data_IF_556624425709
#
_entry.id   IF_556624425709
#
_cell.length_a   1.000
_cell.length_b   1.000
_cell.length_c   1.000
_cell.angle_alpha   90.00
_cell.angle_beta   90.00
_cell.angle_gamma   90.00
#
_symmetry.space_group_name_H-M   'P 1'
#
loop_
_entity.id
_entity.type
_entity.pdbx_description
1 polymer ?
#
# COMPACT_ATOMS: atom_id res chain seq x y z
N UNK A 1 7.32 2.90 22.84
CA UNK A 1 7.53 2.14 22.25
C UNK A 1 7.56 2.50 20.77
N UNK A 2 8.24 1.84 19.59
CA UNK A 2 7.38 2.03 18.72
C UNK A 2 7.54 0.54 17.80
N UNK A 3 6.45 1.25 16.30
CA UNK A 3 6.08 -0.15 16.03
C UNK A 3 6.96 -0.26 14.94
N UNK A 4 7.42 -1.47 14.23
CA UNK A 4 8.28 -1.57 13.17
C UNK A 4 7.75 -2.38 12.27
N UNK A 5 7.10 -2.19 10.34
CA UNK A 5 6.84 -3.05 9.71
C UNK A 5 7.89 -3.35 8.82
N UNK A 6 7.97 -5.03 8.53
CA UNK A 6 8.78 -5.37 7.60
C UNK A 6 8.32 -5.93 6.29
N UNK A 7 8.79 -5.30 4.89
CA UNK A 7 7.80 -5.93 3.34
C UNK A 7 8.28 -7.26 3.82
N UNK A 8 7.89 -8.19 2.47
CA UNK A 8 8.38 -9.51 2.01
C UNK A 8 9.77 -9.63 1.43
N UNK A 9 9.93 -8.24 1.06
CA UNK A 9 11.42 -8.12 0.39
C UNK A 9 12.68 -8.19 2.00
N UNK A 10 12.45 -7.90 2.58
CA UNK A 10 13.02 -7.49 4.34
C UNK A 10 13.34 -9.01 4.88
N UNK A 11 11.86 -10.34 4.91
CA UNK A 11 12.35 -11.08 5.40
C UNK A 11 12.08 -11.57 4.14
N UNK A 12 12.41 -11.79 2.65
CA UNK A 12 12.58 -12.69 1.69
C UNK A 12 13.64 -13.74 1.73
N UNK A 13 14.03 -13.81 2.60
CA UNK A 13 15.45 -14.81 2.80
C UNK A 13 15.84 -15.37 3.92
N UNK A 14 16.35 -16.64 4.43
CA UNK A 14 17.25 -16.91 5.65
C UNK A 14 18.31 -15.66 6.15
N UNK A 15 19.15 -15.23 5.23
CA UNK A 15 19.82 -14.20 5.50
C UNK A 15 19.16 -12.78 5.68
N UNK A 16 18.19 -12.15 4.99
CA UNK A 16 17.44 -11.04 5.29
C UNK A 16 17.05 -11.64 6.50
N UNK A 17 16.33 -12.48 6.84
CA UNK A 17 15.87 -12.47 8.30
C UNK A 17 16.74 -12.36 9.48
N UNK A 18 18.07 -12.96 9.45
CA UNK A 18 18.99 -12.41 10.56
C UNK A 18 19.47 -10.84 10.41
N UNK A 19 19.57 -10.41 9.37
CA UNK A 19 19.85 -8.52 8.98
C UNK A 19 18.44 -8.39 9.75
N UNK A 20 17.17 -8.63 9.79
CA UNK A 20 16.28 -7.46 10.27
C UNK A 20 16.10 -7.96 11.87
N UNK A 21 16.38 -9.78 12.39
CA UNK A 21 16.62 -9.68 13.74
C UNK A 21 17.42 -8.49 14.24
N UNK A 22 18.85 -8.77 13.73
CA UNK A 22 20.26 -7.56 14.20
C UNK A 22 19.43 -6.11 14.53
N UNK A 23 18.64 -5.63 13.46
CA UNK A 23 17.90 -4.50 13.80
C UNK A 23 16.81 -4.36 14.50
N UNK A 24 16.00 -5.01 14.98
CA UNK A 24 14.92 -5.59 15.87
C UNK A 24 15.67 -5.61 17.27
N UNK A 25 16.97 -5.83 17.27
CA UNK A 25 17.46 -6.51 19.13
C UNK A 25 18.27 -5.19 19.59
N UNK A 26 17.72 -3.96 19.67
CA UNK A 26 18.92 -2.71 19.60
C UNK A 26 18.53 -2.55 21.55
N UNK A 27 18.14 -3.31 22.22
CA UNK A 27 17.20 -3.54 23.25
C UNK A 27 16.56 -1.91 24.09
N UNK A 28 15.59 -1.77 22.61
CA UNK A 28 14.20 -1.14 23.16
C UNK A 28 13.29 -2.04 22.73
N UNK A 29 12.19 -2.00 23.85
CA UNK A 29 11.01 -2.36 23.47
C UNK A 29 9.98 -2.27 22.28
N UNK A 30 9.62 -2.61 21.62
CA UNK A 30 9.18 -2.66 19.97
C UNK A 30 7.79 -3.86 19.61
N UNK A 31 6.79 -3.45 18.69
CA UNK A 31 6.04 -4.47 18.15
C UNK A 31 6.28 -4.56 16.95
N UNK A 32 6.95 -5.62 16.13
CA UNK A 32 7.58 -6.12 14.63
C UNK A 32 6.30 -6.73 14.00
N UNK A 33 5.90 -5.95 13.24
CA UNK A 33 4.67 -6.49 11.80
C UNK A 33 5.45 -6.86 10.86
N UNK A 34 5.05 -8.49 10.83
CA UNK A 34 5.97 -8.78 9.65
C UNK A 34 4.87 -9.57 8.67
N UNK A 35 5.33 -9.42 6.81
CA UNK A 35 4.91 -9.60 5.60
C UNK A 35 5.12 -11.22 5.35
N UNK A 36 4.03 -11.54 4.83
CA UNK A 36 4.94 -13.06 4.34
C UNK A 36 5.96 -12.84 3.52
N UNK A 37 6.99 -13.52 3.23
CA UNK A 37 8.00 -13.96 2.58
C UNK A 37 8.10 -13.82 0.87
N UNK A 38 9.02 -12.61 0.38
CA UNK A 38 9.00 -12.01 -1.12
C UNK A 38 8.16 -13.46 -1.82
N UNK A 39 7.51 -12.97 -2.77
CA UNK A 39 6.95 -14.23 -3.97
C UNK A 39 5.89 -15.69 -3.15
N UNK A 40 5.67 -15.10 -1.83
CA UNK A 40 4.74 -16.63 -1.24
C UNK A 40 3.50 -15.92 -1.33
N UNK A 41 2.84 -14.56 -1.12
CA UNK A 41 1.54 -14.38 -1.34
C UNK A 41 1.09 -14.77 -3.04
N UNK A 42 1.83 -14.43 -3.86
CA UNK A 42 1.31 -14.78 -5.18
C UNK A 42 1.42 -16.12 -5.64
N UNK A 43 2.49 -17.15 -5.21
CA UNK A 43 1.92 -18.51 -4.74
C UNK A 43 0.63 -18.69 -4.30
N UNK A 44 0.45 -18.08 -3.07
CA UNK A 44 -0.73 -18.64 -2.48
C UNK A 44 -2.12 -18.08 -3.19
N UNK A 45 -1.98 -16.92 -3.83
CA UNK A 45 -2.98 -16.78 -5.06
C UNK A 45 -3.02 -17.72 -6.27
N UNK A 46 -1.91 -17.77 -6.97
CA UNK A 46 -1.93 -18.95 -7.45
C UNK A 46 -2.46 -20.18 -7.47
N UNK A 47 -2.38 -20.93 -6.16
CA UNK A 47 -3.35 -21.74 -5.32
C UNK A 47 -4.50 -22.21 -5.50
N UNK A 48 -5.13 -21.10 -4.90
CA UNK A 48 -6.62 -20.42 -4.98
C UNK A 48 -7.08 -20.34 -6.31
N UNK A 49 -6.64 -19.58 -7.36
CA UNK A 49 -6.63 -19.58 -8.62
C UNK A 49 -6.93 -21.03 -9.32
N UNK A 50 -6.02 -21.87 -9.13
CA UNK A 50 -6.37 -23.34 -9.38
C UNK A 50 -7.26 -23.83 -8.68
N UNK A 51 -7.69 -23.62 -7.27
CA UNK A 51 -8.60 -24.58 -7.16
C UNK A 51 -9.88 -23.98 -7.48
N UNK A 52 -10.59 -22.63 -7.35
CA UNK A 52 -11.58 -22.01 -8.13
C UNK A 52 -11.86 -22.61 -9.49
N UNK A 53 -10.38 -23.14 -10.28
CA UNK A 53 -11.02 -23.60 -11.35
C UNK A 53 -10.96 -25.40 -11.58
N UNK A 54 -11.60 -25.76 -10.19
CA UNK A 54 -11.16 -27.05 -9.93
C UNK A 54 -10.14 -28.05 -10.45
N UNK A 55 -8.84 -27.00 -10.77
CA UNK A 55 -7.91 -27.90 -10.72
C UNK A 55 -6.76 -28.65 -9.59
N UNK A 56 -7.15 -29.42 -8.66
CA UNK A 56 -6.28 -29.67 -7.68
C UNK A 56 -4.71 -29.95 -7.92
N UNK A 57 -4.39 -31.01 -8.88
CA UNK A 57 -3.09 -31.15 -9.32
C UNK A 57 -2.61 -30.15 -9.75
N UNK A 58 -2.53 -28.89 -10.44
CA UNK A 58 -2.07 -27.30 -10.18
C UNK A 58 -1.95 -27.05 -9.36
N UNK A 59 -3.03 -27.27 -8.51
CA UNK A 59 -2.97 -26.08 -7.15
C UNK A 59 -1.75 -27.23 -6.21
N UNK A 60 -1.58 -28.36 -6.28
CA UNK A 60 -0.67 -29.63 -5.56
C UNK A 60 0.93 -29.15 -6.18
N UNK A 61 0.79 -29.04 -7.23
CA UNK A 61 2.19 -28.06 -7.71
C UNK A 61 2.62 -27.46 -7.17
N UNK A 62 2.06 -26.27 -6.96
CA UNK A 62 2.44 -25.17 -6.50
C UNK A 62 2.70 -24.99 -4.99
N UNK A 63 1.36 -26.08 -4.26
CA UNK A 63 1.93 -26.25 -2.66
C UNK A 63 2.83 -27.07 -2.58
N UNK A 64 3.73 -27.58 -3.30
CA UNK A 64 5.01 -28.90 -3.34
C UNK A 64 6.20 -27.41 -3.77
N UNK A 65 6.31 -26.84 -4.62
CA UNK A 65 7.64 -26.25 -4.40
C UNK A 65 7.19 -25.38 -3.76
N UNK A 66 6.12 -24.31 -3.19
CA UNK A 66 6.47 -23.45 -1.89
C UNK A 66 6.96 -24.17 -1.07
N UNK A 67 5.94 -25.05 -0.28
CA UNK A 67 6.88 -26.27 0.88
C UNK A 67 8.37 -26.27 1.06
N UNK A 68 8.91 -27.01 -0.82
CA UNK A 68 10.27 -27.18 -0.28
C UNK A 68 10.90 -25.71 -0.22
N UNK A 69 10.44 -24.81 -0.57
CA UNK A 69 11.19 -23.66 -0.62
C UNK A 69 11.66 -23.15 0.86
N UNK A 70 10.47 -23.30 1.69
CA UNK A 70 10.14 -23.15 2.88
C UNK A 70 11.17 -24.37 3.78
N UNK A 71 11.26 -25.56 3.67
CA UNK A 71 12.32 -26.58 3.99
C UNK A 71 13.65 -26.24 3.49
N UNK A 72 13.83 -25.55 2.73
CA UNK A 72 15.36 -25.29 2.27
C UNK A 72 15.42 -24.11 3.43
N UNK A 73 14.53 -22.87 3.89
CA UNK A 73 14.89 -21.84 3.99
C UNK A 73 15.19 -22.11 5.83
N UNK A 74 13.99 -22.75 6.13
CA UNK A 74 14.19 -22.85 7.38
C UNK A 74 15.64 -23.91 7.53
N UNK A 75 15.89 -24.80 6.77
CA UNK A 75 17.35 -25.41 6.85
C UNK A 75 18.58 -24.65 7.06
N UNK A 76 18.64 -23.18 6.47
CA UNK A 76 19.17 -22.63 6.00
C UNK A 76 19.47 -21.37 7.80
N UNK A 77 18.05 -20.84 7.88
CA UNK A 77 17.97 -20.58 8.76
C UNK A 77 18.44 -20.83 10.25
N UNK A 78 18.21 -21.85 10.84
CA UNK A 78 18.64 -22.44 12.13
C UNK A 78 19.54 -23.17 12.35
N UNK A 79 20.43 -22.29 13.16
CA UNK A 79 21.84 -23.50 14.09
C UNK A 79 21.33 -24.86 14.47
N UNK A 80 20.44 -24.59 15.65
CA UNK A 80 20.14 -25.98 16.49
C UNK A 80 18.78 -26.90 15.65
N UNK A 81 19.01 -28.16 16.04
CA UNK A 81 17.91 -28.44 15.71
C UNK A 81 16.56 -28.52 16.12
N UNK A 82 16.71 -28.51 17.61
CA UNK A 82 15.38 -27.66 18.21
C UNK A 82 14.20 -27.22 17.73
N UNK A 83 14.87 -25.87 17.37
CA UNK A 83 14.38 -24.67 16.46
C UNK A 83 13.81 -25.28 15.20
N UNK A 84 14.77 -25.89 14.52
CA UNK A 84 14.75 -26.04 13.12
C UNK A 84 13.43 -27.56 12.83
N UNK A 85 13.73 -28.32 13.82
CA UNK A 85 12.38 -29.25 13.60
C UNK A 85 10.95 -28.83 14.08
N UNK A 86 10.95 -27.38 15.02
CA UNK A 86 10.09 -27.36 15.66
C UNK A 86 9.31 -26.21 14.40
N UNK A 87 9.79 -25.65 13.86
CA UNK A 87 9.71 -25.10 12.77
C UNK A 87 9.18 -26.05 11.37
N UNK A 88 9.80 -26.94 10.92
CA UNK A 88 9.57 -27.35 10.06
C UNK A 88 8.11 -28.99 10.21
N UNK A 89 7.90 -28.61 11.58
CA UNK A 89 6.56 -29.43 11.89
C UNK A 89 5.46 -28.58 11.56
N UNK A 90 5.26 -26.91 12.49
CA UNK A 90 4.76 -26.47 11.89
C UNK A 90 4.23 -25.81 10.47
N UNK A 91 5.58 -25.86 9.90
CA UNK A 91 5.37 -25.27 8.16
C UNK A 91 4.50 -26.61 7.90
N UNK A 92 4.75 -27.84 8.20
CA UNK A 92 4.17 -29.50 7.45
C UNK A 92 3.03 -29.65 7.77
N UNK A 93 2.56 -28.87 8.84
CA UNK A 93 1.17 -28.64 9.40
C UNK A 93 0.03 -28.00 8.64
N UNK A 94 0.80 -26.63 8.44
CA UNK A 94 0.33 -25.93 7.56
C UNK A 94 -0.46 -26.13 6.15
N UNK A 95 1.04 -26.46 5.22
CA UNK A 95 0.69 -26.95 3.84
C UNK A 95 -0.51 -28.27 3.72
N UNK A 96 -0.32 -29.33 4.93
CA UNK A 96 -1.49 -29.73 5.01
C UNK A 96 -2.46 -29.12 5.16
N UNK A 97 -3.11 -27.96 5.93
CA UNK A 97 -4.14 -27.79 6.01
C UNK A 97 -4.81 -27.21 4.59
N UNK A 98 -3.58 -26.34 3.81
CA UNK A 98 -3.82 -26.23 2.42
C UNK A 98 -4.34 -26.89 1.53
N UNK A 99 -3.52 -28.17 1.32
CA UNK A 99 -3.86 -29.43 1.00
C UNK A 99 -5.53 -29.90 0.58
N UNK A 100 -5.95 -29.63 2.52
CA UNK A 100 -7.04 -30.07 2.53
C UNK A 100 -8.23 -29.74 1.63
N UNK A 101 -8.03 -28.15 1.47
CA UNK A 101 -9.00 -27.57 0.57
C UNK A 101 -8.83 -28.11 -0.91
N UNK A 102 -8.15 -29.16 -1.44
CA UNK A 102 -7.83 -29.33 -2.41
C UNK A 102 -9.33 -30.24 -2.85
N UNK A 103 -9.69 -31.03 -2.02
CA UNK A 103 -10.53 -31.83 -1.76
C UNK A 103 -12.11 -31.31 -1.37
N UNK A 104 -12.28 -30.03 -0.97
CA UNK A 104 -13.86 -29.49 -0.58
C UNK A 104 -13.89 -28.65 -1.77
N UNK A 105 -15.24 -27.86 -1.41
CA UNK A 105 -15.89 -26.54 -2.06
C UNK A 105 -14.98 -25.56 -1.42
N UNK A 106 -14.33 -25.11 -2.97
CA UNK A 106 -13.39 -23.92 -2.20
C UNK A 106 -14.68 -22.12 -2.39
N UNK A 107 -14.03 -21.27 -1.69
CA UNK A 107 -15.06 -20.24 -1.63
C UNK A 107 -14.06 -18.89 -1.32
N UNK A 108 -14.58 -17.96 -1.46
CA UNK A 108 -13.85 -16.93 -0.87
C UNK A 108 -13.61 -16.88 0.81
N UNK A 109 -14.04 -17.43 1.36
CA UNK A 109 -13.55 -18.07 3.18
C UNK A 109 -12.01 -18.39 3.05
N UNK A 110 -12.79 -19.63 1.93
CA UNK A 110 -11.33 -20.60 2.47
C UNK A 110 -9.83 -20.02 1.86
N UNK A 111 -10.34 -18.99 0.62
CA UNK A 111 -9.22 -18.01 -0.52
C UNK A 111 -8.68 -17.71 1.08
N UNK A 112 -9.39 -16.90 1.50
CA UNK A 112 -9.21 -15.97 2.77
C UNK A 112 -7.82 -16.37 3.66
N UNK A 113 -8.07 -17.64 4.23
CA UNK A 113 -7.20 -18.22 5.19
C UNK A 113 -6.41 -18.95 4.47
N UNK A 114 -6.36 -19.14 2.99
CA UNK A 114 -4.44 -19.66 2.59
C UNK A 114 -3.86 -18.49 2.37
N UNK A 115 -4.43 -17.09 1.95
CA UNK A 115 -3.86 -16.08 2.20
C UNK A 115 -3.11 -15.72 3.08
N UNK A 116 -3.55 -15.93 4.04
CA UNK A 116 -3.08 -15.88 5.56
C UNK A 116 -1.99 -16.46 6.43
N UNK A 117 -2.04 -17.90 5.69
CA UNK A 117 -1.09 -18.60 5.51
C UNK A 117 1.03 -17.99 5.76
N UNK A 118 0.53 -17.27 4.28
CA UNK A 118 2.31 -16.18 4.44
C UNK A 118 2.60 -15.38 5.35
N UNK A 119 1.80 -15.27 6.14
CA UNK A 119 2.30 -14.13 7.39
C UNK A 119 2.28 -15.21 8.82
N UNK A 120 1.79 -15.95 8.90
CA UNK A 120 1.50 -17.03 10.07
C UNK A 120 2.98 -17.49 9.83
N UNK A 121 3.16 -17.75 8.61
CA UNK A 121 4.62 -18.52 8.20
C UNK A 121 6.10 -17.83 8.96
N UNK A 122 5.86 -16.86 8.15
CA UNK A 122 6.83 -16.05 8.08
C UNK A 122 7.17 -15.57 9.63
N UNK A 123 6.10 -15.06 10.23
CA UNK A 123 6.31 -14.71 12.08
C UNK A 123 6.67 -15.56 12.84
N UNK A 124 6.65 -16.96 12.61
CA UNK A 124 6.65 -18.03 13.16
C UNK A 124 8.16 -18.11 12.98
N UNK A 125 8.99 -18.01 11.91
CA UNK A 125 10.07 -18.53 11.62
C UNK A 125 11.08 -17.32 12.06
N UNK A 126 10.92 -15.87 12.30
CA UNK A 126 11.20 -15.29 12.75
C UNK A 126 11.48 -15.25 14.66
N UNK A 127 10.17 -15.06 14.82
CA UNK A 127 10.33 -15.69 16.57
C UNK A 127 11.37 -16.72 17.05
N UNK A 128 10.62 -17.99 16.11
CA UNK A 128 11.35 -19.29 16.88
C UNK A 128 12.59 -18.67 16.19
N UNK A 129 13.65 -18.10 15.58
CA UNK A 129 14.90 -17.43 15.09
C UNK A 129 15.41 -16.57 16.29
N UNK A 130 14.69 -15.74 16.89
CA UNK A 130 15.09 -15.05 18.10
C UNK A 130 15.21 -15.54 19.29
N UNK A 131 14.31 -16.37 19.70
CA UNK A 131 14.63 -17.42 20.74
C UNK A 131 15.28 -18.58 20.82
N UNK A 132 15.77 -18.76 19.53
CA UNK A 132 17.04 -19.95 19.15
C UNK A 132 18.08 -19.14 19.45
N UNK A 133 18.37 -17.42 19.56
CA UNK A 133 19.46 -16.09 19.70
C UNK A 133 19.14 -15.71 21.45
N UNK A 134 18.19 -16.24 21.65
CA UNK A 134 17.62 -16.28 23.57
C UNK A 134 17.69 -15.05 23.53
N UNK A 135 16.66 -14.22 22.45
CA UNK A 135 16.23 -12.57 22.42
C UNK A 135 14.52 -13.20 23.35
N UNK A 136 14.11 -12.27 24.18
CA UNK A 136 13.12 -11.95 24.96
C UNK A 136 11.50 -11.79 23.84
N UNK A 137 11.40 -12.32 23.44
CA UNK A 137 10.45 -12.18 22.20
C UNK A 137 9.14 -13.16 22.45
N UNK A 138 7.89 -12.32 22.33
CA UNK A 138 6.84 -12.95 21.99
C UNK A 138 5.97 -13.15 20.61
N UNK A 139 5.43 -13.75 20.04
CA UNK A 139 4.51 -13.37 19.08
C UNK A 139 3.46 -13.34 19.78
N UNK A 140 2.72 -12.25 18.82
CA UNK A 140 1.11 -12.40 19.41
C UNK A 140 -0.17 -12.68 17.98
N UNK A 141 -0.52 -13.34 18.22
CA UNK A 141 -1.30 -13.97 17.36
C UNK A 141 -2.52 -12.63 16.39
N UNK A 142 -2.50 -11.74 15.34
CA UNK A 142 -3.03 -10.85 14.99
C UNK A 142 -4.22 -11.62 15.15
N UNK A 143 -5.21 -12.62 15.00
CA UNK A 143 -6.65 -13.04 15.39
C UNK A 143 -7.19 -12.86 16.42
N UNK A 144 -6.40 -12.30 17.77
CA UNK A 144 -6.29 -12.19 18.84
C UNK A 144 -7.26 -11.14 18.97
N UNK A 145 -6.70 -9.61 18.71
CA UNK A 145 -6.96 -8.19 18.48
C UNK A 145 -7.08 -7.15 17.21
N UNK A 146 -6.54 -8.05 16.17
CA UNK A 146 -7.14 -7.24 14.40
C UNK A 146 -8.76 -7.93 14.67
N UNK A 147 -9.26 -6.85 14.19
CA UNK A 147 -10.54 -6.78 13.98
C UNK A 147 -11.28 -5.59 12.78
N UNK A 148 -12.02 -6.23 11.96
CA UNK A 148 -12.92 -5.15 11.29
C UNK A 148 -14.64 -5.14 11.41
N UNK A 149 -15.00 -4.12 11.67
CA UNK A 149 -16.75 -3.93 11.55
C UNK A 149 -17.21 -4.94 10.83
N UNK A 150 -18.79 -4.68 10.60
CA UNK A 150 -19.66 -4.83 9.52
C UNK A 150 -19.30 -3.98 8.15
N UNK A 151 -18.82 -3.29 8.04
CA UNK A 151 -18.24 -2.24 6.53
C UNK A 151 -17.32 -3.26 6.50
N UNK A 152 -16.65 -3.82 7.07
CA UNK A 152 -14.99 -4.09 6.62
C UNK A 152 -14.29 -2.86 6.98
N UNK A 153 -14.43 -1.81 8.04
CA UNK A 153 -13.67 -1.08 8.20
C UNK A 153 -12.97 -1.48 9.75
N UNK A 154 -11.64 -1.03 9.80
CA UNK A 154 -11.10 -1.48 10.76
C UNK A 154 -11.78 -0.81 12.33
N UNK A 155 -11.72 -2.06 13.51
CA UNK A 155 -12.45 -1.63 14.83
C UNK A 155 -11.37 -1.16 15.60
N UNK A 156 -11.18 0.57 15.52
CA UNK A 156 -10.00 0.44 16.25
C UNK A 156 -10.11 0.63 18.43
N UNK A 157 -11.58 0.92 18.35
CA UNK A 157 -11.65 0.57 19.72
C UNK A 157 -11.77 -1.13 19.95
N UNK A 158 -11.89 -1.93 19.72
CA UNK A 158 -11.83 -3.53 19.42
C UNK A 158 -10.26 -3.69 19.88
N UNK A 159 -9.43 -3.15 18.75
CA UNK A 159 -8.15 -3.45 18.67
C UNK A 159 -7.07 -3.13 19.63
N UNK A 160 -7.56 -1.53 20.08
CA UNK A 160 -6.87 -0.83 21.24
C UNK A 160 -6.81 -1.99 22.56
N UNK A 161 -8.03 -2.02 22.63
CA UNK A 161 -8.08 -2.83 24.16
C UNK A 161 -7.65 -3.92 24.18
N UNK A 162 -8.02 -4.99 23.07
CA UNK A 162 -7.24 -6.16 22.67
C UNK A 162 -5.73 -6.31 22.89
N UNK A 163 -5.10 -5.37 22.21
CA UNK A 163 -3.79 -5.07 21.26
C UNK A 163 -3.15 -5.00 23.16
N UNK A 164 -3.89 -4.06 23.97
CA UNK A 164 -3.43 -3.71 25.13
C UNK A 164 -3.31 -4.74 26.44
N UNK A 165 -4.94 -5.70 26.07
CA UNK A 165 -4.58 -6.78 27.35
C UNK A 165 -3.78 -7.89 26.41
N UNK A 166 -3.10 -8.18 25.20
CA UNK A 166 -2.18 -9.16 25.19
C UNK A 166 -0.56 -8.46 25.10
N UNK A 167 -0.08 -7.27 25.73
CA UNK A 167 0.65 -6.68 25.84
C UNK A 167 1.15 -6.56 27.69
N UNK A 168 0.04 -6.40 28.26
CA UNK A 168 -0.06 -6.90 30.02
C UNK A 168 0.38 -8.47 29.80
N UNK A 169 -0.50 -9.18 29.18
CA UNK A 169 0.15 -10.59 29.40
C UNK A 169 1.82 -10.96 29.37
N UNK A 170 2.17 -9.69 28.90
CA UNK A 170 3.65 -10.19 28.60
C UNK A 170 4.30 -9.08 28.98
N UNK A 171 4.20 -8.54 29.83
CA UNK A 171 4.94 -7.51 30.39
C UNK A 171 6.54 -7.32 30.29
N UNK A 172 6.91 -8.26 30.41
CA UNK A 172 8.53 -8.28 30.42
C UNK A 172 9.20 -8.73 28.52
N UNK A 173 8.33 -8.82 28.34
CA UNK A 173 8.53 -8.92 26.81
C UNK A 173 9.82 -8.15 26.26
N UNK A 174 10.48 -8.13 25.50
CA UNK A 174 11.66 -6.94 24.97
C UNK A 174 11.13 -6.82 23.24
N UNK A 175 10.76 -7.66 22.51
CA UNK A 175 10.19 -7.42 21.41
C UNK A 175 8.91 -8.50 21.33
N UNK A 176 7.67 -7.45 20.54
CA UNK A 176 6.58 -8.21 20.03
C UNK A 176 6.38 -8.63 18.57
N UNK A 177 6.35 -9.65 18.06
CA UNK A 177 5.95 -10.01 16.31
C UNK A 177 4.25 -10.04 16.45
N UNK A 178 3.86 -9.73 15.34
CA UNK A 178 3.08 -10.37 14.95
C UNK A 178 2.39 -10.00 13.51
N UNK A 179 1.95 -10.62 13.25
CA UNK A 179 1.27 -11.11 11.70
C UNK A 179 0.68 -8.96 10.88
N UNK A 180 1.25 -8.86 10.10
CA UNK A 180 0.06 -7.94 9.34
C UNK A 180 -0.61 -8.52 8.04
N UNK A 181 -1.31 -8.03 7.55
CA UNK A 181 -2.88 -8.28 6.74
C UNK A 181 -3.58 -9.19 7.42
N UNK A 182 -3.70 -10.12 8.27
CA UNK A 182 -4.55 -10.72 8.96
C UNK A 182 -5.90 -10.22 9.71
N UNK A 183 -7.08 -10.34 10.13
CA UNK A 183 -7.41 -9.81 10.92
C UNK A 183 -9.07 -10.87 10.79
N UNK A 184 -9.63 -10.54 11.88
CA UNK A 184 -11.09 -11.28 12.09
C UNK A 184 -12.10 -10.22 11.45
N UNK A 185 -13.67 -10.80 10.73
CA UNK A 185 -14.37 -9.82 10.45
C UNK A 185 -14.83 -9.46 11.98
N UNK A 186 -16.28 -9.24 11.73
CA UNK A 186 -17.34 -8.55 12.52
C UNK A 186 -18.05 -9.67 13.22
N UNK A 187 -17.86 -11.10 12.64
CA UNK A 187 -18.66 -12.32 12.93
C UNK A 187 -17.58 -13.39 13.74
N UNK A 188 -16.34 -12.42 13.58
CA UNK A 188 -15.22 -13.24 14.36
C UNK A 188 -14.10 -14.41 13.51
N UNK A 189 -14.79 -14.65 12.51
CA UNK A 189 -14.15 -15.51 11.22
C UNK A 189 -13.13 -14.71 10.55
N UNK A 190 -11.81 -15.68 10.20
CA UNK A 190 -10.94 -14.93 9.60
C UNK A 190 -10.73 -14.56 8.38
N UNK A 191 -10.34 -13.12 8.45
CA UNK A 191 -10.28 -12.01 7.11
C UNK A 191 -9.26 -11.37 6.95
N UNK A 192 -8.98 -10.69 5.90
CA UNK A 192 -7.57 -10.12 5.46
C UNK A 192 -7.65 -9.01 5.43
N UNK A 193 -7.19 -7.70 6.04
CA UNK A 193 -7.17 -6.16 5.62
C UNK A 193 -7.31 -6.06 4.13
N UNK A 194 -7.86 -5.66 3.15
CA UNK A 194 -7.88 -5.59 1.79
C UNK A 194 -6.88 -4.60 0.99
N UNK A 195 -6.73 -3.36 2.02
CA UNK A 195 -5.63 -2.23 0.86
C UNK A 195 -4.70 -2.41 2.28
N UNK A 196 -3.42 -1.94 1.16
CA UNK A 196 -2.25 -1.80 1.85
C UNK A 196 -1.36 -2.86 2.79
N UNK A 197 -2.39 -4.15 3.19
CA UNK A 197 -1.70 -5.31 3.93
C UNK A 197 -1.36 -4.75 5.06
N UNK A 198 0.00 -5.25 5.30
CA UNK A 198 0.55 -4.88 6.48
C UNK A 198 1.20 -3.78 7.05
N UNK A 199 1.49 -2.55 6.22
CA UNK A 199 1.63 -1.27 6.08
C UNK A 199 0.55 -0.71 6.52
N UNK A 200 -1.07 -0.95 6.65
CA UNK A 200 -2.10 -0.63 7.28
C UNK A 200 -2.11 -1.24 8.61
N UNK A 201 -1.58 -2.99 8.88
CA UNK A 201 -1.97 -3.26 10.03
C UNK A 201 -0.74 -2.66 11.01
N UNK A 202 0.45 -2.03 10.70
CA UNK A 202 1.50 -1.49 11.27
C UNK A 202 1.02 -0.15 11.87
N UNK A 203 0.21 0.84 10.78
CA UNK A 203 -0.37 2.16 11.11
C UNK A 203 -1.48 1.77 12.40
N UNK A 204 -2.52 0.50 11.90
CA UNK A 204 -3.33 0.54 13.00
C UNK A 204 -3.12 0.13 14.83
N UNK A 205 -1.97 -0.96 14.38
CA UNK A 205 -1.62 -1.04 16.02
C UNK A 205 -0.66 -0.21 16.46
N UNK A 206 -0.04 0.70 15.55
CA UNK A 206 0.57 2.31 16.21
C UNK A 206 -0.08 3.40 16.63
N UNK A 207 -1.93 2.99 16.13
CA UNK A 207 -2.16 4.34 16.81
C UNK A 207 -2.89 3.52 17.78
N UNK A 208 -3.46 2.29 17.64
CA UNK A 208 -3.93 1.54 19.16
C UNK A 208 -3.06 1.04 20.43
N UNK A 209 -1.62 0.97 20.11
CA UNK A 209 -0.24 1.30 21.17
C UNK A 209 -0.07 2.33 21.54
N UNK A 210 -0.35 3.39 21.06
CA UNK A 210 0.08 4.84 21.05
C UNK A 210 1.67 4.84 20.96
N UNK A 211 2.34 4.43 19.80
CA UNK A 211 3.60 4.62 19.32
C UNK A 211 4.02 5.71 19.19
N UNK A 212 5.51 5.59 19.45
CA UNK A 212 6.00 7.41 19.60
C UNK A 212 6.68 7.54 18.29
N UNK A 213 6.83 6.45 17.10
CA UNK A 213 7.22 6.24 16.09
C UNK A 213 6.72 4.81 15.12
N UNK A 214 5.69 5.11 13.81
CA UNK A 214 5.77 3.68 13.19
C UNK A 214 6.84 3.62 11.99
N UNK A 215 8.06 2.82 11.91
CA UNK A 215 8.50 2.53 10.54
C UNK A 215 8.48 1.79 9.68
N UNK A 216 8.46 2.24 8.11
CA UNK A 216 7.78 0.88 7.40
C UNK A 216 9.08 0.86 6.67
N UNK A 217 9.66 -0.38 7.07
CA UNK A 217 11.19 -0.85 6.25
C UNK A 217 11.35 -1.64 4.85
N UNK A 218 10.77 -1.02 3.99
CA UNK A 218 11.27 -1.50 2.33
C UNK A 218 12.64 -1.51 1.83
N UNK A 219 12.94 -1.50 0.52
CA UNK A 219 14.06 -1.71 -0.06
C UNK A 219 14.41 -0.52 -0.95
N UNK A 220 14.08 0.84 -0.56
CA UNK A 220 14.33 1.92 -1.07
C UNK A 220 14.75 2.95 0.17
N UNK A 221 15.19 3.70 0.34
CA UNK A 221 15.38 5.14 0.77
C UNK A 221 14.80 6.16 0.63
N UNK A 222 13.33 5.30 1.34
CA UNK A 222 11.50 6.55 1.71
C UNK A 222 11.26 7.04 0.52
N UNK A 223 10.69 7.97 0.20
CA UNK A 223 10.58 8.72 -1.14
C UNK A 223 11.31 9.37 -2.04
N UNK A 224 11.44 9.62 -3.07
CA UNK A 224 11.76 10.37 -3.71
C UNK A 224 11.46 11.42 -5.10
N UNK A 225 12.05 12.25 -5.02
CA UNK A 225 11.24 13.49 -5.65
C UNK A 225 10.96 13.00 -7.07
N UNK A 226 11.12 12.55 -7.72
CA UNK A 226 10.84 11.82 -8.88
C UNK A 226 11.32 10.15 -8.86
N UNK A 227 10.45 9.07 -10.32
CA UNK A 227 10.91 7.89 -10.50
C UNK A 227 12.17 7.55 -10.54
N UNK A 228 12.96 7.20 -9.77
CA UNK A 228 14.82 6.61 -10.28
C UNK A 228 14.49 5.80 -11.36
N UNK A 229 13.76 4.83 -11.76
CA UNK A 229 13.19 3.83 -12.84
C UNK A 229 13.17 4.87 -14.14
N UNK A 230 12.76 6.42 -14.35
CA UNK A 230 12.42 7.28 -15.44
C UNK A 230 13.06 8.55 -15.66
N UNK A 231 13.99 8.86 -14.36
CA UNK A 231 14.42 9.98 -14.73
C UNK A 231 15.93 9.95 -14.48
N UNK A 232 16.94 10.23 -14.42
CA UNK A 232 18.47 10.07 -14.23
C UNK A 232 18.71 10.25 -13.13
N UNK A 233 18.28 11.48 -11.98
CA UNK A 233 18.89 12.55 -11.03
C UNK A 233 17.58 12.32 -10.40
N UNK A 234 17.74 11.77 -9.50
CA UNK A 234 16.38 11.89 -8.11
C UNK A 234 17.09 12.16 -6.56
N UNK A 235 16.75 12.99 -6.01
CA UNK A 235 16.90 12.88 -4.31
C UNK A 235 15.98 12.55 -3.23
N UNK A 236 16.46 11.73 -2.43
CA UNK A 236 14.85 11.74 -1.65
C UNK A 236 14.75 12.50 -0.83
N UNK A 237 13.20 12.86 -0.46
CA UNK A 237 12.72 13.20 -0.23
C UNK A 237 12.35 13.38 1.68
N UNK A 238 13.22 14.05 2.20
CA UNK A 238 13.38 13.81 3.71
C UNK A 238 12.28 14.39 4.95
N UNK A 239 11.32 15.10 4.39
CA UNK A 239 10.06 15.30 5.30
C UNK A 239 9.26 15.54 4.44
N UNK A 240 8.19 14.64 4.47
CA UNK A 240 6.66 14.99 4.35
C UNK A 240 5.66 14.98 4.59
N UNK A 241 4.72 16.16 4.42
CA UNK A 241 3.23 16.25 5.65
C UNK A 241 2.71 15.01 5.16
N UNK A 242 1.57 14.61 5.81
CA UNK A 242 0.53 13.19 5.73
C UNK A 242 -0.11 13.48 4.61
N UNK A 243 -0.91 14.73 4.46
CA UNK A 243 -1.39 15.23 3.05
C UNK A 243 -0.53 15.13 1.66
N UNK A 244 0.70 15.47 1.65
CA UNK A 244 1.55 15.73 0.61
C UNK A 244 1.98 13.69 0.63
N UNK A 245 2.41 12.91 1.35
CA UNK A 245 2.30 11.46 1.48
C UNK A 245 1.60 10.83 0.60
N UNK A 246 -0.31 11.34 0.97
CA UNK A 246 -1.13 10.63 0.51
C UNK A 246 -1.91 10.84 -1.44
N UNK A 247 -1.18 12.34 -1.29
CA UNK A 247 -1.05 12.44 -2.68
C UNK A 247 0.10 11.61 -3.62
N UNK A 248 1.07 11.81 -3.55
CA UNK A 248 2.49 11.11 -3.52
C UNK A 248 1.74 9.34 -3.88
N UNK A 249 1.27 8.66 -2.76
CA UNK A 249 0.99 7.56 -3.10
C UNK A 249 -0.20 7.08 -3.73
N UNK A 250 -1.22 8.35 -3.96
CA UNK A 250 -2.59 8.28 -4.70
C UNK A 250 -2.24 8.05 -6.50
N UNK A 251 -0.99 9.27 -6.49
CA UNK A 251 -0.30 9.25 -7.61
C UNK A 251 0.63 8.68 -8.52
N UNK A 252 0.71 7.31 -8.16
CA UNK A 252 1.91 5.96 -8.08
C UNK A 252 3.35 6.60 -7.75
N UNK A 253 3.60 6.63 -6.48
CA UNK A 253 4.41 6.52 -5.35
C UNK A 253 4.21 5.13 -5.02
N UNK A 254 4.13 3.75 -5.34
CA UNK A 254 4.06 2.54 -4.68
C UNK A 254 4.48 2.16 -3.47
N UNK A 255 5.55 3.00 -2.51
CA UNK A 255 5.84 3.10 -1.40
C UNK A 255 4.58 2.54 -0.45
N UNK A 256 3.79 3.53 -0.37
CA UNK A 256 2.51 3.62 0.63
C UNK A 256 0.97 3.51 0.05
N UNK A 257 0.14 2.83 0.46
CA UNK A 257 -1.19 3.27 0.37
C UNK A 257 -1.83 4.46 0.97
N UNK A 258 -2.85 5.31 0.52
CA UNK A 258 -2.97 6.37 0.90
C UNK A 258 -3.62 6.19 2.63
N UNK A 259 -4.48 4.96 2.48
CA UNK A 259 -5.16 4.67 3.51
C UNK A 259 -4.48 4.35 4.69
N UNK A 260 -3.17 3.48 4.28
CA UNK A 260 -2.77 2.99 5.43
C UNK A 260 -1.93 3.97 6.34
N UNK A 261 -1.60 5.56 5.69
CA UNK A 261 -1.37 6.10 6.77
C UNK A 261 -2.50 7.01 7.55
N UNK A 262 -3.57 6.93 7.23
CA UNK A 262 -4.49 7.67 8.17
C UNK A 262 -4.85 7.31 8.99
N UNK A 263 -4.94 5.91 9.95
CA UNK A 263 -4.74 5.89 11.65
C UNK A 263 -3.40 6.68 12.42
N UNK A 264 -2.00 6.57 11.89
CA UNK A 264 -1.16 7.07 12.46
C UNK A 264 -1.49 8.62 12.14
N UNK A 265 -1.79 9.52 11.06
CA UNK A 265 -2.45 10.71 10.73
C UNK A 265 -3.32 11.32 11.77
N UNK A 266 -4.29 10.52 12.16
CA UNK A 266 -5.22 10.42 13.09
C UNK A 266 -4.68 10.91 14.39
N UNK A 267 -3.92 9.69 15.07
CA UNK A 267 -3.50 9.68 16.30
C UNK A 267 -2.13 10.21 16.53
N UNK A 268 -1.73 11.11 15.69
CA UNK A 268 -1.14 12.47 15.44
C UNK A 268 0.88 11.38 16.14
N UNK A 269 0.98 9.79 15.23
CA UNK A 269 2.31 9.31 15.57
C UNK A 269 2.83 9.75 13.69
N UNK A 270 4.20 10.21 14.19
CA UNK A 270 4.98 10.05 12.75
C UNK A 270 5.31 8.73 12.55
N UNK A 271 5.48 8.67 11.04
CA UNK A 271 5.85 7.30 10.06
C UNK A 271 7.07 7.27 9.31
N UNK A 272 7.90 6.71 9.59
CA UNK A 272 9.03 6.78 8.78
C UNK A 272 9.35 5.75 7.83
N UNK A 273 9.74 5.86 6.53
CA UNK A 273 10.39 4.62 5.59
C UNK A 273 11.48 4.74 6.02
N UNK A 274 11.90 3.50 6.14
CA UNK A 274 13.40 2.80 5.76
C UNK A 274 14.04 1.85 5.19
N UNK A 275 15.05 2.07 4.37
CA UNK A 275 15.80 0.91 3.97
C UNK A 275 16.00 0.00 4.43
N UNK A 276 15.83 -1.07 4.62
CA UNK A 276 16.15 -2.77 4.72
C UNK A 276 17.80 -2.63 4.78
N UNK A 277 18.11 -2.54 3.53
CA UNK A 277 19.58 -2.82 2.73
C UNK A 277 20.13 -1.45 3.32
N UNK A 278 19.88 -0.83 3.59
CA UNK A 278 21.35 0.42 4.05
C UNK A 278 20.53 1.39 5.05
N UNK A 279 20.65 0.42 6.94
CA UNK A 279 19.68 0.66 7.74
C UNK A 279 20.27 2.41 8.23
N UNK A 280 21.30 2.71 7.90
CA UNK A 280 21.87 3.91 8.25
C UNK A 280 21.39 5.43 7.74
N UNK A 281 20.75 4.81 6.89
CA UNK A 281 20.17 5.95 5.39
C UNK A 281 18.84 6.58 6.32
N UNK A 282 18.67 7.77 6.39
CA UNK A 282 17.61 8.50 7.58
C UNK A 282 15.92 8.37 6.98
N UNK A 283 16.07 8.04 5.91
CA UNK A 283 14.86 7.65 4.86
C UNK A 283 14.06 8.96 4.81
N UNK A 284 12.48 8.66 4.91
CA UNK A 284 11.33 10.13 4.43
C UNK A 284 10.49 9.93 6.56
N UNK A 285 10.89 11.05 6.75
CA UNK A 285 10.10 11.09 8.04
C UNK A 285 8.65 11.72 6.92
N UNK A 286 7.41 11.35 7.78
CA UNK A 286 5.83 11.46 7.33
C UNK A 286 5.29 12.26 8.66
N UNK A 287 4.75 13.78 9.18
CA UNK A 287 4.50 14.03 10.13
C UNK A 287 3.23 14.88 9.60
N UNK A 288 2.52 15.55 10.57
CA UNK A 288 1.93 16.36 10.48
C UNK A 288 2.77 17.91 10.69
N UNK A 289 3.60 17.99 10.68
CA UNK A 289 4.93 19.19 9.83
C UNK A 289 4.67 19.37 8.28
N UNK A 290 4.81 20.84 8.33
CA UNK A 290 4.74 21.23 6.81
C UNK A 290 6.14 21.98 6.61
N UNK A 291 6.80 21.42 5.62
CA UNK A 291 7.62 22.05 4.99
C UNK A 291 7.38 23.85 4.31
N UNK A 292 7.05 24.85 4.46
CA UNK A 292 6.37 26.02 4.02
C UNK A 292 6.94 26.11 2.76
N UNK A 293 5.76 26.09 1.30
CA UNK A 293 6.01 27.02 0.07
C UNK A 293 7.32 25.95 -0.64
N UNK A 294 7.58 24.83 -0.31
CA UNK A 294 8.32 23.31 -1.03
C UNK A 294 7.47 22.78 -1.72
N UNK A 295 7.58 22.40 -3.19
CA UNK A 295 7.30 21.71 -3.96
C UNK A 295 8.22 20.60 -3.42
N UNK A 296 8.21 19.04 -3.21
CA UNK A 296 8.29 18.28 -2.59
C UNK A 296 9.08 16.94 -3.82
N UNK A 297 7.92 16.76 -4.55
CA UNK A 297 8.11 15.49 -5.32
C UNK A 297 6.87 15.47 -6.72
N UNK A 298 7.42 14.60 -7.81
CA UNK A 298 6.60 14.32 -9.18
C UNK A 298 6.17 12.81 -9.01
N UNK A 299 4.65 12.75 -8.94
CA UNK A 299 4.30 11.35 -9.40
C UNK A 299 4.02 10.66 -10.53
N UNK A 300 3.62 9.51 -10.99
CA UNK A 300 2.82 9.46 -12.27
C UNK A 300 1.67 8.36 -12.07
N UNK A 301 0.81 8.59 -12.64
CA UNK A 301 0.00 7.17 -12.48
C UNK A 301 -0.68 6.95 -13.84
N UNK A 302 -0.40 5.65 -14.62
CA UNK A 302 -0.66 5.08 -15.70
C UNK A 302 -1.57 4.72 -16.11
N UNK A 303 -2.14 4.08 -17.20
CA UNK A 303 -3.08 3.69 -17.33
C UNK A 303 -4.67 4.27 -17.44
N UNK A 304 -4.84 5.75 -17.34
CA UNK A 304 -5.59 6.78 -17.24
C UNK A 304 -6.61 6.60 -18.87
N UNK A 305 -7.73 6.92 -18.88
CA UNK A 305 -8.56 7.25 -19.95
C UNK A 305 -9.71 8.54 -19.53
N UNK A 306 -9.61 8.91 -20.46
CA UNK A 306 -10.39 10.41 -20.07
C UNK A 306 -11.29 10.46 -21.16
N UNK A 307 -12.80 11.32 -20.35
CA UNK A 307 -13.68 11.09 -21.01
C UNK A 307 -14.08 12.75 -20.97
N UNK A 308 -14.30 13.17 -22.34
CA UNK A 308 -15.24 14.27 -22.50
C UNK A 308 -16.30 14.37 -23.06
N UNK A 309 -17.38 15.19 -22.41
CA UNK A 309 -18.84 15.29 -22.57
C UNK A 309 -19.04 16.55 -22.97
N UNK A 310 -19.70 17.06 -23.83
CA UNK A 310 -19.97 18.56 -24.16
C UNK A 310 -21.44 18.19 -24.66
N UNK A 311 -22.14 18.91 -23.75
CA UNK A 311 -23.80 19.47 -24.39
C UNK A 311 -23.89 20.85 -23.88
N UNK A 312 -25.18 21.42 -24.89
CA UNK A 312 -25.45 22.50 -25.59
C UNK A 312 -26.75 22.38 -24.31
N UNK A 313 -27.15 21.16 -23.61
CA UNK A 313 -27.78 21.48 -22.45
C UNK A 313 -27.93 21.76 -20.93
N UNK A 314 -26.01 21.45 -21.26
CA UNK A 314 -25.38 21.90 -20.04
C UNK A 314 -25.66 23.38 -19.07
N UNK A 315 -25.95 24.18 -20.62
CA UNK A 315 -25.79 25.41 -20.67
C UNK A 315 -27.10 26.25 -19.93
N UNK A 316 -27.10 26.58 -18.70
CA UNK A 316 -28.89 26.79 -17.80
C UNK A 316 -29.76 25.88 -17.21
N UNK A 317 -28.52 24.44 -17.15
CA UNK A 317 -29.39 23.27 -16.80
C UNK A 317 -29.03 22.86 -15.10
N UNK A 318 -29.65 22.42 -14.68
CA UNK A 318 -29.62 22.60 -13.01
C UNK A 318 -30.03 21.15 -13.30
N UNK A 319 -28.57 20.45 -12.41
CA UNK A 319 -28.20 18.66 -12.02
C UNK A 319 -27.81 18.17 -12.86
N UNK A 320 -26.98 19.16 -14.02
CA UNK A 320 -26.33 17.95 -15.20
C UNK A 320 -25.03 17.05 -14.92
N UNK A 321 -24.24 18.17 -13.70
CA UNK A 321 -23.29 17.16 -13.22
C UNK A 321 -23.48 16.26 -12.45
N UNK A 322 -24.79 16.20 -11.25
CA UNK A 322 -25.23 14.62 -10.80
C UNK A 322 -25.60 13.89 -11.90
N UNK A 323 -25.90 14.03 -12.85
CA UNK A 323 -26.55 13.21 -13.56
C UNK A 323 -24.91 12.42 -14.21
N UNK A 324 -24.04 12.73 -14.63
CA UNK A 324 -23.35 12.34 -14.55
C UNK A 324 -21.82 11.49 -13.79
N UNK A 325 -22.10 12.34 -12.57
CA UNK A 325 -21.70 11.22 -11.10
C UNK A 325 -22.49 10.23 -10.99
N UNK A 326 -23.75 10.17 -10.83
CA UNK A 326 -24.72 9.04 -10.85
C UNK A 326 -24.50 7.87 -11.71
N UNK A 327 -24.20 8.05 -13.47
CA UNK A 327 -23.40 7.02 -13.57
C UNK A 327 -22.63 6.43 -13.53
N UNK A 328 -21.29 7.55 -12.96
CA UNK A 328 -20.27 6.65 -12.69
C UNK A 328 -20.45 5.74 -11.38
N UNK A 329 -21.29 6.34 -10.52
CA UNK A 329 -21.96 5.82 -9.41
C UNK A 329 -22.54 4.56 -9.41
N UNK A 330 -23.73 4.38 -10.27
CA UNK A 330 -24.04 2.68 -10.83
C UNK A 330 -22.95 1.96 -11.49
N UNK A 331 -21.98 2.28 -11.69
CA UNK A 331 -20.59 1.38 -12.31
C UNK A 331 -19.80 1.18 -11.64
N UNK A 332 -19.81 1.48 -10.12
CA UNK A 332 -18.94 1.51 -8.97
C UNK A 332 -17.24 2.00 -9.84
N UNK A 333 -17.36 3.59 -10.64
CA UNK A 333 -16.07 3.73 -11.21
C UNK A 333 -15.41 4.92 -10.35
N UNK A 334 -14.56 4.70 -10.06
CA UNK A 334 -13.71 6.22 -9.49
C UNK A 334 -13.71 7.20 -10.64
N UNK A 335 -13.77 8.42 -10.36
CA UNK A 335 -13.01 9.52 -11.02
C UNK A 335 -11.87 9.90 -10.47
N UNK A 336 -10.22 10.05 -11.44
CA UNK A 336 -9.56 10.88 -10.59
C UNK A 336 -9.04 12.29 -10.55
N UNK A 337 -9.93 13.03 -12.44
CA UNK A 337 -9.37 13.87 -12.17
C UNK A 337 -11.17 14.59 -12.60
N UNK A 338 -11.60 15.97 -12.64
CA UNK A 338 -12.48 16.81 -13.82
C UNK A 338 -11.89 17.99 -13.26
N UNK A 339 -12.30 18.39 -14.75
CA UNK A 339 -12.27 19.93 -15.05
C UNK A 339 -13.94 20.16 -16.24
N UNK A 340 -14.57 21.17 -15.93
CA UNK A 340 -16.04 21.65 -16.47
C UNK A 340 -15.59 23.09 -16.96
N UNK A 341 -16.57 23.49 -17.58
CA UNK A 341 -16.66 24.78 -18.59
C UNK A 341 -18.56 24.94 -18.78
N UNK A 342 -18.58 25.85 -19.00
CA UNK A 342 -20.32 26.12 -19.27
C UNK A 342 -20.93 24.96 -20.13
N UNK A 343 -19.95 24.40 -20.70
CA UNK A 343 -20.48 23.67 -21.87
C UNK A 343 -20.08 21.89 -21.77
N UNK A 344 -19.25 21.81 -21.09
CA UNK A 344 -18.50 20.25 -21.27
C UNK A 344 -17.56 20.04 -19.90
N UNK A 345 -17.85 18.85 -19.64
CA UNK A 345 -17.21 18.20 -18.49
C UNK A 345 -15.90 17.16 -19.22
N UNK A 346 -15.00 16.96 -18.64
CA UNK A 346 -13.71 16.07 -18.63
C UNK A 346 -13.65 15.41 -17.04
N UNK A 347 -13.52 14.03 -17.36
CA UNK A 347 -13.28 13.41 -16.30
C UNK A 347 -12.15 12.40 -17.09
N UNK A 348 -11.12 11.90 -15.70
CA UNK A 348 -10.23 10.80 -15.76
C UNK A 348 -10.38 9.53 -15.07
N UNK A 349 -10.58 8.47 -15.68
CA UNK A 349 -10.72 7.04 -14.94
C UNK A 349 -9.56 5.92 -15.16
N UNK A 350 -9.36 5.32 -13.90
CA UNK A 350 -8.27 3.90 -14.20
C UNK A 350 -8.74 2.90 -14.97
N UNK A 351 -9.69 2.66 -14.40
CA UNK A 351 -10.85 1.39 -14.11
C UNK A 351 -11.89 1.35 -15.50
N UNK A 352 -11.26 0.50 -16.50
CA UNK A 352 -12.42 0.81 -17.51
C UNK A 352 -13.02 -0.68 -17.66
N UNK A 353 -13.39 -1.40 -16.90
CA UNK A 353 -14.41 -2.51 -16.60
C UNK A 353 -15.83 -2.19 -17.39
N UNK A 354 -16.34 -1.41 -16.99
CA UNK A 354 -17.15 -0.90 -17.61
C UNK A 354 -17.63 0.09 -18.35
N UNK A 355 -16.24 0.79 -19.15
CA UNK A 355 -16.44 2.07 -20.13
C UNK A 355 -17.62 1.97 -20.99
N UNK A 356 -17.85 0.50 -21.81
CA UNK A 356 -18.82 0.87 -22.92
C UNK A 356 -19.98 1.18 -22.37
N UNK A 357 -20.49 0.72 -21.46
CA UNK A 357 -21.47 0.87 -20.78
C UNK A 357 -21.68 2.52 -19.99
N UNK A 358 -20.74 3.04 -19.59
CA UNK A 358 -20.52 4.24 -18.97
C UNK A 358 -20.74 5.11 -20.08
N UNK A 359 -19.88 4.96 -21.56
CA UNK A 359 -20.04 6.05 -22.49
C UNK A 359 -21.60 5.61 -23.14
N UNK A 360 -22.00 5.02 -22.92
CA UNK A 360 -23.18 4.61 -23.76
C UNK A 360 -24.49 5.34 -22.81
N UNK A 361 -24.57 5.43 -21.89
CA UNK A 361 -25.38 6.05 -20.97
C UNK A 361 -24.70 7.54 -20.73
N UNK A 362 -23.57 7.80 -20.79
CA UNK A 362 -23.69 9.26 -21.32
C UNK A 362 -23.84 9.90 -22.56
N UNK A 363 -23.89 9.21 -23.56
CA UNK A 363 -23.95 9.43 -25.24
C UNK A 363 -25.67 10.49 -24.85
N UNK A 364 -26.43 9.67 -24.09
CA UNK A 364 -27.96 10.08 -23.70
C UNK A 364 -27.69 11.84 -23.01
N UNK A 365 -26.78 12.42 -22.78
CA UNK A 365 -26.58 13.32 -22.55
C UNK A 365 -25.70 14.55 -23.25
N UNK A 366 -25.04 14.31 -23.99
CA UNK A 366 -24.33 14.90 -25.08
C UNK A 366 -23.71 14.11 -26.28
N UNK A 367 -22.28 14.95 -26.54
CA UNK A 367 -21.58 14.23 -27.45
C UNK A 367 -20.34 13.92 -26.69
N UNK A 368 -19.78 12.73 -26.84
CA UNK A 368 -18.53 11.88 -25.96
C UNK A 368 -17.29 11.35 -26.47
N UNK A 369 -16.67 12.10 -26.20
CA UNK A 369 -15.10 11.66 -26.79
C UNK A 369 -14.05 11.12 -25.80
N UNK A 370 -13.53 9.87 -26.33
CA UNK A 370 -12.94 9.54 -25.36
C UNK A 370 -11.30 9.48 -25.98
N UNK A 371 -10.14 9.74 -24.92
CA UNK A 371 -8.81 9.59 -25.36
C UNK A 371 -8.39 8.49 -24.24
N UNK A 372 -7.74 7.74 -25.08
CA UNK A 372 -7.21 6.15 -24.14
C UNK A 372 -5.52 6.50 -24.05
N UNK A 373 -4.85 5.43 -23.48
CA UNK A 373 -3.36 5.64 -22.90
C UNK A 373 -2.65 6.63 -22.51
N UNK A 374 -3.31 7.59 -21.23
CA UNK A 374 -3.11 8.56 -20.96
C UNK A 374 -2.51 8.77 -19.41
N UNK A 375 -1.54 9.25 -19.33
CA UNK A 375 -1.17 9.50 -17.49
C UNK A 375 -1.44 10.55 -17.10
N UNK A 376 -1.63 10.59 -15.84
CA UNK A 376 -1.59 11.65 -14.78
C UNK A 376 -0.66 12.37 -14.37
N UNK A 377 0.53 13.17 -14.53
CA UNK A 377 1.57 13.79 -13.51
C UNK A 377 0.84 14.67 -12.47
N UNK A 378 1.73 14.40 -11.44
CA UNK A 378 0.85 15.09 -10.23
C UNK A 378 2.59 15.43 -9.62
N UNK A 379 2.35 16.67 -9.57
CA UNK A 379 3.55 17.90 -8.96
C UNK A 379 2.86 17.76 -7.20
N UNK A 380 3.42 17.67 -6.16
CA UNK A 380 3.35 17.44 -4.97
C UNK A 380 4.12 18.44 -4.09
N UNK A 381 3.73 19.37 -2.81
CA UNK A 381 4.11 19.96 -1.93
C UNK A 381 2.93 21.14 -1.35
N UNK A 382 3.66 22.15 -0.88
CA UNK A 382 2.57 23.08 -0.04
C UNK A 382 2.58 23.95 -1.14
N UNK A 383 1.54 23.60 -1.73
CA UNK A 383 0.47 24.22 -3.16
C UNK A 383 -0.81 25.12 -2.79
N UNK A 384 -0.64 25.60 -1.20
CA UNK A 384 -1.65 26.43 -0.89
C UNK A 384 -2.05 27.58 -1.80
N UNK A 385 -2.52 28.11 -2.14
CA UNK A 385 -2.69 29.17 -2.88
C UNK A 385 -2.49 30.83 -2.70
N UNK A 386 -2.19 30.84 -1.05
CA UNK A 386 -1.28 32.23 -0.92
C UNK A 386 0.39 32.02 -1.21
N UNK A 387 0.69 30.71 -1.36
CA UNK A 387 2.01 30.38 -1.91
C UNK A 387 2.20 30.98 -3.42
N UNK A 388 2.53 32.12 -3.98
CA UNK A 388 3.16 32.65 -5.47
C UNK A 388 4.18 31.81 -6.09
N UNK A 389 3.65 31.59 -7.33
CA UNK A 389 5.06 31.34 -8.47
C UNK A 389 5.11 29.82 -8.99
N UNK A 390 4.60 29.09 -7.79
CA UNK A 390 4.64 27.42 -7.94
C UNK A 390 3.97 27.30 -9.24
N UNK A 391 2.83 27.63 -9.33
CA UNK A 391 2.23 27.08 -10.76
C UNK A 391 2.86 27.50 -11.86
N UNK A 392 3.64 29.05 -11.74
CA UNK A 392 3.92 28.99 -12.72
C UNK A 392 5.65 28.56 -13.31
N UNK A 393 5.95 27.72 -12.20
CA UNK A 393 6.92 26.67 -12.48
C UNK A 393 6.83 25.55 -13.12
N UNK A 394 5.38 25.15 -12.29
CA UNK A 394 5.15 23.73 -12.71
C UNK A 394 4.67 24.17 -14.76
N UNK A 395 3.87 25.12 -14.51
CA UNK A 395 3.48 25.13 -16.19
C UNK A 395 4.26 25.60 -17.23
N UNK A 396 5.48 26.67 -16.37
CA UNK A 396 6.97 26.67 -17.44
C UNK A 396 7.31 25.07 -17.90
N UNK A 397 7.81 24.44 -16.76
CA UNK A 397 8.28 22.91 -16.94
C UNK A 397 7.38 22.20 -18.36
N UNK A 398 6.16 22.26 -18.27
CA UNK A 398 5.26 21.59 -19.42
C UNK A 398 5.02 22.72 -20.39
N UNK A 399 5.48 23.54 -20.49
CA UNK A 399 5.77 24.44 -22.02
C UNK A 399 6.16 24.01 -23.49
N UNK A 400 6.60 22.84 -23.64
CA UNK A 400 6.53 21.93 -24.44
C UNK A 400 6.27 20.51 -24.66
N UNK A 401 4.90 20.58 -23.27
CA UNK A 401 4.32 18.93 -23.54
C UNK A 401 3.37 19.63 -23.66
N UNK A 402 2.43 18.69 -24.68
CA UNK A 402 1.09 18.44 -24.61
C UNK A 402 0.04 18.42 -23.81
N UNK A 403 -0.89 19.19 -23.29
CA UNK A 403 -1.43 18.73 -21.80
C UNK A 403 -2.83 18.88 -22.18
N UNK A 404 -3.40 17.28 -21.82
CA UNK A 404 -4.80 17.46 -22.05
C UNK A 404 -6.00 18.19 -21.02
N UNK A 405 -5.34 18.01 -19.56
CA UNK A 405 -6.36 18.30 -18.53
C UNK A 405 -5.25 18.82 -17.65
N UNK A 406 -6.02 19.76 -16.93
CA UNK A 406 -4.84 20.05 -15.58
C UNK A 406 -6.14 20.61 -14.25
N UNK A 407 -5.65 19.93 -13.41
CA UNK A 407 -6.40 20.02 -12.42
C UNK A 407 -5.70 20.68 -11.04
N UNK A 408 -6.04 21.84 -10.29
CA UNK A 408 -5.49 22.57 -9.02
C UNK A 408 -6.49 23.09 -8.35
N UNK A 409 -6.34 23.53 -7.53
CA UNK A 409 -7.32 23.80 -6.50
C UNK A 409 -8.67 22.77 -5.94
N UNK A 410 -8.11 21.65 -6.20
CA UNK A 410 -9.26 20.63 -5.22
C UNK A 410 -8.11 20.36 -4.26
N UNK A 411 -6.86 20.31 -3.97
CA UNK A 411 -5.82 20.14 -2.73
C UNK A 411 -5.08 21.21 -2.61
N UNK A 412 -4.40 21.41 -1.54
CA UNK A 412 -3.56 22.36 -1.28
C UNK A 412 -2.09 21.81 -1.24
N UNK A 413 -2.28 20.29 -2.15
CA UNK A 413 -0.93 20.05 -1.64
C UNK A 413 -0.56 19.31 -3.37
N UNK A 414 -1.36 19.68 -4.34
CA UNK A 414 -1.24 19.34 -5.56
C UNK A 414 -1.52 20.09 -6.47
N UNK A 415 -0.87 20.19 -7.79
CA UNK A 415 -1.30 20.40 -9.12
C UNK A 415 -1.14 19.35 -10.05
N UNK A 416 -2.08 18.95 -10.45
CA UNK A 416 -2.08 17.33 -11.72
C UNK A 416 -2.64 18.19 -13.09
N UNK A 417 -1.33 17.19 -14.13
CA UNK A 417 -1.49 17.41 -15.84
C UNK A 417 -1.62 15.91 -16.48
N UNK A 418 -2.83 16.10 -17.12
CA UNK A 418 -3.09 14.90 -17.85
C UNK A 418 -2.33 14.91 -19.30
N UNK A 419 -1.39 14.44 -19.60
CA UNK A 419 -0.80 13.75 -20.84
C UNK A 419 -1.01 12.70 -21.34
N UNK A 420 -0.52 12.40 -22.68
CA UNK A 420 -0.64 11.28 -23.28
C UNK A 420 0.81 10.33 -22.56
N UNK A 421 0.27 9.20 -22.58
CA UNK A 421 1.86 7.95 -22.46
C UNK A 421 3.07 8.24 -23.08
N UNK A 422 2.97 8.75 -23.86
CA UNK A 422 4.08 8.85 -24.55
C UNK A 422 5.23 10.02 -24.66
N UNK A 423 4.41 11.00 -24.14
CA UNK A 423 5.22 12.27 -23.06
C UNK A 423 5.49 11.98 -22.03
N UNK A 424 4.76 11.13 -21.26
CA UNK A 424 4.95 10.66 -20.00
C UNK A 424 6.78 11.16 -19.18
N UNK A 425 7.68 10.28 -20.17
CA UNK A 425 9.06 10.34 -20.00
C UNK A 425 9.66 11.86 -19.98
N UNK A 426 9.34 12.27 -21.07
CA UNK A 426 10.01 14.09 -21.12
C UNK A 426 9.36 14.80 -20.22
N UNK A 427 7.99 14.56 -19.99
CA UNK A 427 6.85 15.66 -18.99
C UNK A 427 8.19 15.34 -17.45
N UNK A 428 8.01 14.35 -16.81
CA UNK A 428 8.62 14.12 -15.58
C UNK A 428 10.15 14.43 -15.57
N UNK A 429 11.22 14.45 -16.68
CA UNK A 429 12.30 14.86 -16.72
C UNK A 429 12.25 16.70 -16.83
N UNK A 430 11.43 17.24 -17.79
CA UNK A 430 11.45 18.08 -17.31
C UNK A 430 10.75 19.17 -16.54
N UNK A 431 9.77 18.23 -15.72
CA UNK A 431 9.65 19.06 -14.21
C UNK A 431 10.60 18.56 -13.10
N UNK A 432 11.67 17.53 -13.79
CA UNK A 432 12.77 17.39 -12.42
C UNK A 432 13.59 18.51 -12.21
N UNK A 433 13.58 18.67 -14.39
CA UNK A 433 15.20 19.74 -14.64
C UNK A 433 14.75 21.46 -13.93
N UNK A 434 13.46 21.51 -13.71
CA UNK A 434 12.49 22.96 -14.04
C UNK A 434 12.47 22.97 -12.03
N UNK A 435 12.37 22.01 -11.47
CA UNK A 435 11.19 22.36 -10.15
C UNK A 435 12.73 21.48 -9.00
N UNK A 436 13.51 20.44 -9.17
CA UNK A 436 14.16 20.36 -8.32
C UNK A 436 16.12 20.81 -9.17
N UNK A 437 17.03 21.17 -7.66
CA UNK A 437 18.02 21.35 -8.24
C UNK A 437 18.94 19.94 -7.78
N UNK A 438 19.40 19.22 -8.76
CA UNK A 438 20.28 18.05 -9.33
C UNK A 438 21.73 17.99 -9.28
#
# INVERSE_FOLDING_TARGET
>A
MKVLKFGGTSVGTPQRMKEVAKLITDGEKKIVVLSAMSGTTNSLVEISDYLYKKNPDGANEVINALETKYKRHINELYSTEEYKNKTLALVKDIFNGIRAFTKDIFTLFEEKVILAQGELISTNMVTNYLLEQGVNVVLLPALEFMRTDKNAEPDLVYIKNKLGAQLEMHPDADIYITQGYICRNAYGEGDNLQRGGSDYSASLIGAAANASEIQIWTDIDGMHDNDPRIVEKTSPVRQLHFEEAAELAYFGAKILHPTCIQPAKYANIPVRLLNTMEPTAPGTLISNDTELGKIKAVAAKDNITAIQIKSGRMLLAYGFLRKVFEIFESYQTSIDMICTSEVGVSVSIDNTKHLNEILNDLKKYGTVTVDHDMCIICVVGDLRWENVGFEAKALDAMREIPVRMISFGGSDYNISFLVSKDDKKRALQSLSDHLFNH
#
